data_IF_220923308196
#
_entry.id   IF_220923308196
#
_cell.length_a   1.000
_cell.length_b   1.000
_cell.length_c   1.000
_cell.angle_alpha   90.00
_cell.angle_beta   90.00
_cell.angle_gamma   90.00
#
_symmetry.space_group_name_H-M   'P 1'
#
loop_
_entity.id
_entity.type
_entity.pdbx_description
1 polymer ?
#
# COMPACT_ATOMS: atom_id res chain seq x y z
N UNK A 1 -37.24 -14.01 59.53
CA UNK A 1 -37.40 -13.63 57.85
C UNK A 1 -35.84 -13.34 57.00
N UNK A 2 -34.99 -12.60 57.90
CA UNK A 2 -33.70 -12.14 56.69
C UNK A 2 -32.82 -14.02 57.11
N UNK A 3 -32.65 -15.12 57.66
CA UNK A 3 -32.62 -15.92 57.21
C UNK A 3 -32.58 -16.63 56.45
N UNK A 4 -34.16 -16.78 56.25
CA UNK A 4 -34.83 -17.83 54.53
C UNK A 4 -34.40 -17.05 53.37
N UNK A 5 -34.19 -15.25 53.77
CA UNK A 5 -33.64 -14.62 51.87
C UNK A 5 -32.17 -15.42 51.92
N UNK A 6 -31.37 -15.09 53.34
CA UNK A 6 -29.86 -15.12 52.85
C UNK A 6 -29.54 -17.25 52.56
N UNK A 7 -30.33 -18.29 52.74
CA UNK A 7 -30.20 -19.35 52.54
C UNK A 7 -30.86 -19.59 50.40
N UNK A 8 -32.19 -18.59 50.62
CA UNK A 8 -32.27 -18.83 48.97
C UNK A 8 -30.55 -17.78 48.26
N UNK A 9 -30.21 -17.08 48.37
CA UNK A 9 -28.99 -16.59 47.35
C UNK A 9 -27.95 -17.19 47.75
N UNK A 10 -27.72 -17.99 48.99
CA UNK A 10 -26.55 -19.36 48.92
C UNK A 10 -27.14 -20.07 47.89
N UNK A 11 -27.70 -20.36 47.88
CA UNK A 11 -28.26 -22.18 46.77
C UNK A 11 -27.96 -21.34 45.39
N UNK A 12 -28.73 -20.35 45.21
CA UNK A 12 -28.46 -19.65 43.51
C UNK A 12 -26.94 -19.07 43.47
N UNK A 13 -25.75 -18.85 44.16
CA UNK A 13 -24.17 -18.89 44.31
C UNK A 13 -24.12 -20.20 44.20
N UNK A 14 -24.67 -21.25 44.56
CA UNK A 14 -23.82 -22.71 44.52
C UNK A 14 -24.78 -23.45 42.95
N UNK A 15 -25.64 -22.45 43.07
CA UNK A 15 -25.81 -23.67 41.45
C UNK A 15 -25.37 -22.92 40.34
N UNK A 16 -25.63 -21.49 40.51
CA UNK A 16 -24.67 -20.27 39.53
C UNK A 16 -22.95 -20.99 39.72
N UNK A 17 -22.31 -21.25 40.79
CA UNK A 17 -20.94 -21.62 40.20
C UNK A 17 -20.57 -23.10 39.67
N UNK A 18 -21.97 -24.24 39.94
CA UNK A 18 -21.80 -25.07 39.53
C UNK A 18 -21.78 -25.59 37.52
N UNK A 19 -22.94 -24.68 37.30
CA UNK A 19 -22.80 -24.04 36.02
C UNK A 19 -22.22 -23.71 35.22
N UNK A 20 -21.24 -22.37 35.94
CA UNK A 20 -20.09 -22.04 35.21
C UNK A 20 -19.07 -23.17 34.82
N UNK A 21 -18.60 -23.85 35.76
CA UNK A 21 -17.62 -25.00 35.82
C UNK A 21 -18.19 -25.88 34.63
N UNK A 22 -19.27 -26.68 34.67
CA UNK A 22 -20.24 -27.41 33.67
C UNK A 22 -19.93 -26.60 32.14
N UNK A 23 -19.69 -25.78 32.49
CA UNK A 23 -19.96 -24.58 30.45
C UNK A 23 -18.24 -24.84 30.36
N UNK A 24 -17.64 -24.28 30.96
CA UNK A 24 -16.39 -24.07 30.76
C UNK A 24 -15.74 -25.31 30.61
N UNK A 25 -16.37 -26.34 31.30
CA UNK A 25 -15.84 -27.98 30.90
C UNK A 25 -16.69 -28.76 29.47
N UNK A 26 -17.45 -28.24 29.17
CA UNK A 26 -17.94 -28.65 27.69
C UNK A 26 -17.60 -28.25 26.73
N UNK A 27 -17.45 -26.45 26.97
CA UNK A 27 -16.93 -26.05 25.94
C UNK A 27 -15.31 -26.53 25.43
N UNK A 28 -14.76 -26.86 26.68
CA UNK A 28 -13.16 -26.70 26.56
C UNK A 28 -13.06 -28.22 26.30
N UNK A 29 -13.85 -28.66 27.00
CA UNK A 29 -13.63 -30.52 26.04
C UNK A 29 -13.01 -30.88 25.23
N UNK A 30 -13.86 -30.48 24.04
CA UNK A 30 -12.89 -31.13 22.65
C UNK A 30 -11.88 -30.59 22.14
N UNK A 31 -11.70 -28.93 22.71
CA UNK A 31 -10.00 -28.67 22.45
C UNK A 31 -9.17 -29.72 23.48
N UNK A 32 -9.72 -29.81 25.13
CA UNK A 32 -8.71 -30.07 25.77
C UNK A 32 -8.53 -32.26 25.38
N UNK A 33 -9.40 -32.43 24.67
CA UNK A 33 -9.35 -33.90 23.70
C UNK A 33 -8.27 -33.58 22.78
N UNK A 34 -8.25 -32.60 22.40
CA UNK A 34 -7.09 -32.26 20.71
C UNK A 34 -5.75 -31.58 21.22
N UNK A 35 -5.99 -30.41 22.12
CA UNK A 35 -4.48 -30.31 22.88
C UNK A 35 -4.25 -30.20 24.01
N UNK A 36 -4.78 -30.62 25.30
CA UNK A 36 -4.79 -30.73 26.55
C UNK A 36 -4.60 -32.23 27.48
N UNK A 37 -4.57 -33.33 26.48
CA UNK A 37 -4.50 -34.54 27.35
C UNK A 37 -3.02 -34.86 27.40
N UNK A 38 -1.85 -34.39 28.82
CA UNK A 38 -0.60 -34.25 28.64
C UNK A 38 0.09 -36.05 29.27
N UNK A 39 -1.12 -36.52 28.89
CA UNK A 39 -0.25 -38.18 28.59
C UNK A 39 0.92 -38.15 27.57
N UNK A 40 2.07 -38.13 27.98
CA UNK A 40 3.42 -38.15 26.96
C UNK A 40 2.86 -38.69 25.73
N UNK A 41 2.29 -38.69 24.73
CA UNK A 41 2.05 -39.20 23.20
C UNK A 41 3.65 -39.53 22.62
N UNK A 42 4.30 -41.15 22.84
CA UNK A 42 4.99 -41.78 21.87
C UNK A 42 5.23 -40.24 21.67
N UNK A 43 6.92 -39.85 21.37
CA UNK A 43 7.39 -39.17 19.84
C UNK A 43 6.92 -39.82 18.65
N UNK A 44 6.70 -39.66 17.81
CA UNK A 44 7.10 -40.07 17.03
C UNK A 44 8.03 -40.07 16.09
N UNK A 45 9.11 -41.15 16.38
CA UNK A 45 10.56 -41.22 15.51
C UNK A 45 10.69 -40.80 14.49
N UNK A 46 11.03 -39.48 14.19
CA UNK A 46 10.59 -38.63 12.65
C UNK A 46 11.78 -39.32 12.43
N UNK A 47 11.39 -40.16 11.44
CA UNK A 47 12.13 -40.68 10.14
C UNK A 47 11.70 -40.08 8.95
N UNK A 48 12.59 -38.32 8.64
CA UNK A 48 12.31 -38.17 7.63
C UNK A 48 12.58 -39.09 6.19
N UNK A 49 11.13 -39.43 5.76
CA UNK A 49 11.04 -40.51 4.33
C UNK A 49 11.85 -39.85 3.17
N UNK A 50 12.00 -38.38 3.27
CA UNK A 50 12.07 -37.62 2.80
C UNK A 50 13.95 -37.39 2.54
N UNK A 51 14.64 -37.42 1.20
CA UNK A 51 15.78 -36.78 1.62
C UNK A 51 15.90 -35.10 1.35
N UNK A 52 17.28 -34.60 1.96
CA UNK A 52 17.38 -33.07 2.45
C UNK A 52 17.64 -32.73 0.77
N UNK A 53 18.08 -33.42 -0.18
CA UNK A 53 17.62 -32.60 -1.39
C UNK A 53 16.46 -32.57 -1.50
N UNK A 54 15.42 -33.40 -1.42
CA UNK A 54 14.17 -33.42 -1.94
C UNK A 54 13.41 -32.24 -1.13
N UNK A 55 13.36 -31.68 -0.01
CA UNK A 55 13.16 -30.96 0.86
C UNK A 55 13.65 -29.38 0.48
N UNK A 56 15.06 -29.48 -0.54
CA UNK A 56 15.61 -28.14 -1.11
C UNK A 56 14.67 -28.17 -2.19
N UNK A 57 14.58 -29.26 -2.84
CA UNK A 57 13.60 -28.98 -4.36
C UNK A 57 11.85 -28.42 -3.90
N UNK A 58 11.87 -29.13 -2.83
CA UNK A 58 10.10 -28.70 -2.98
C UNK A 58 9.87 -26.98 -2.30
N UNK A 59 11.07 -26.76 -1.34
CA UNK A 59 11.57 -25.36 -0.95
C UNK A 59 11.49 -24.36 -2.38
N UNK A 60 12.35 -24.81 -3.25
CA UNK A 60 12.46 -23.93 -4.27
C UNK A 60 11.53 -24.10 -5.29
N UNK A 61 10.74 -25.23 -5.66
CA UNK A 61 9.55 -25.25 -6.15
C UNK A 61 8.35 -24.11 -5.51
N UNK A 62 8.50 -24.15 -4.34
CA UNK A 62 7.45 -23.33 -3.75
C UNK A 62 7.97 -21.68 -3.93
N UNK A 63 8.88 -21.43 -4.05
CA UNK A 63 9.71 -20.20 -3.63
C UNK A 63 9.35 -19.62 -5.30
N UNK A 64 9.92 -20.52 -6.41
CA UNK A 64 9.41 -20.18 -7.97
C UNK A 64 7.86 -20.24 -7.86
N UNK A 65 6.84 -20.80 -7.26
CA UNK A 65 5.66 -20.90 -7.11
C UNK A 65 4.99 -19.53 -6.93
N UNK A 66 5.33 -19.40 -5.34
CA UNK A 66 5.37 -17.97 -5.33
C UNK A 66 5.70 -16.50 -5.92
N UNK A 67 6.93 -16.76 -6.36
CA UNK A 67 7.25 -15.44 -7.51
C UNK A 67 6.76 -15.82 -9.02
N UNK A 68 5.97 -16.74 -9.21
CA UNK A 68 4.68 -16.67 -10.51
C UNK A 68 3.38 -16.48 -10.02
N UNK A 69 3.02 -16.51 -8.49
CA UNK A 69 1.78 -15.49 -8.40
C UNK A 69 1.90 -13.66 -8.46
N UNK A 70 0.88 -13.45 -9.57
CA UNK A 70 1.34 -12.08 -9.66
C UNK A 70 1.03 -11.45 -9.19
N UNK A 71 1.92 -10.38 -8.29
CA UNK A 71 1.36 -9.64 -7.34
C UNK A 71 0.33 -8.65 -7.44
N UNK A 72 -1.03 -9.03 -7.48
CA UNK A 72 -2.25 -8.66 -7.41
C UNK A 72 -2.63 -6.99 -6.72
N UNK A 73 -1.92 -6.18 -7.45
CA UNK A 73 -1.39 -4.99 -6.51
C UNK A 73 -2.56 -4.24 -7.22
N UNK A 74 -4.01 -4.52 -6.71
CA UNK A 74 -5.29 -3.76 -6.70
C UNK A 74 -5.63 -2.86 -6.42
N UNK A 75 -4.42 -2.17 -5.66
CA UNK A 75 -4.81 -0.83 -4.39
C UNK A 75 -3.69 0.13 -5.74
N UNK A 76 -2.35 -0.12 -6.68
CA UNK A 76 -1.30 0.03 -7.00
C UNK A 76 -0.31 0.63 -5.80
N UNK A 77 -0.39 -0.08 -4.72
CA UNK A 77 0.38 0.43 -3.57
C UNK A 77 1.68 0.09 -3.43
N UNK A 78 2.17 -1.09 -3.87
CA UNK A 78 3.47 -1.59 -4.84
C UNK A 78 4.12 -0.53 -5.87
N UNK A 79 3.29 -0.30 -6.53
CA UNK A 79 3.79 0.18 -7.79
C UNK A 79 4.15 1.86 -7.12
N UNK A 80 3.10 2.35 -6.19
CA UNK A 80 3.25 3.85 -6.14
C UNK A 80 4.84 3.59 -4.82
N UNK A 81 4.78 2.75 -3.90
CA UNK A 81 6.30 2.28 -3.18
C UNK A 81 6.71 2.14 -3.77
N UNK A 82 7.20 1.63 -5.30
CA UNK A 82 8.75 1.00 -5.60
C UNK A 82 8.92 2.03 -6.40
N UNK A 83 8.36 3.20 -6.87
CA UNK A 83 8.65 4.02 -7.49
C UNK A 83 8.99 5.35 -6.36
N UNK A 84 8.73 5.57 -5.48
CA UNK A 84 9.50 6.25 -4.34
C UNK A 84 10.45 5.74 -3.73
N UNK A 85 10.76 4.91 -3.64
CA UNK A 85 12.13 3.74 -3.34
C UNK A 85 12.90 3.85 -4.51
N UNK A 86 12.76 4.03 -5.79
CA UNK A 86 13.54 3.94 -6.85
C UNK A 86 14.37 5.16 -7.37
N UNK A 87 15.74 5.07 -7.49
CA UNK A 87 16.74 5.88 -7.67
C UNK A 87 16.30 6.75 -8.71
N UNK A 88 16.56 8.40 -9.15
CA UNK A 88 15.84 8.74 -9.71
C UNK A 88 16.06 8.85 -11.16
N UNK A 89 17.58 7.56 -11.45
CA UNK A 89 17.66 7.72 -13.01
C UNK A 89 17.07 6.22 -13.57
N UNK A 90 16.54 6.02 -12.19
CA UNK A 90 15.55 4.51 -12.69
C UNK A 90 14.17 5.20 -12.91
N UNK A 91 13.45 5.86 -12.10
CA UNK A 91 12.09 5.72 -12.27
C UNK A 91 11.29 6.16 -13.54
N UNK A 92 11.91 7.28 -14.59
CA UNK A 92 11.36 7.30 -15.61
C UNK A 92 11.33 6.21 -16.43
N UNK A 93 11.69 4.91 -16.40
CA UNK A 93 11.76 3.45 -16.49
C UNK A 93 10.44 2.36 -16.50
N UNK A 94 10.23 3.31 -15.05
CA UNK A 94 8.89 2.78 -14.23
C UNK A 94 7.56 2.63 -15.04
N UNK A 95 6.66 1.43 -15.48
CA UNK A 95 5.44 1.97 -15.42
C UNK A 95 4.55 2.43 -14.89
N UNK A 96 3.83 3.81 -14.52
CA UNK A 96 2.78 3.78 -13.93
C UNK A 96 1.28 3.93 -14.19
N UNK A 97 1.28 3.41 -15.64
CA UNK A 97 0.59 3.34 -16.22
C UNK A 97 -0.84 2.58 -15.19
N UNK A 98 -0.86 1.68 -14.68
CA UNK A 98 -1.79 0.82 -13.57
C UNK A 98 -2.27 2.15 -12.74
N UNK A 99 -1.30 3.20 -12.59
CA UNK A 99 -2.01 4.12 -11.64
C UNK A 99 -3.39 4.89 -12.05
N UNK A 100 -3.79 5.55 -11.27
CA UNK A 100 -4.90 6.93 -11.88
C UNK A 100 -4.06 8.27 -12.23
N UNK A 101 -4.16 8.76 -13.15
CA UNK A 101 -3.39 9.71 -14.03
C UNK A 101 -3.12 10.80 -12.81
N UNK A 102 -4.00 11.14 -12.35
CA UNK A 102 -3.96 12.01 -10.95
C UNK A 102 -3.21 12.07 -10.22
N UNK A 103 -2.93 10.57 -9.67
CA UNK A 103 -1.78 10.49 -8.47
C UNK A 103 -0.60 10.03 -9.44
N UNK A 104 -0.52 9.65 -10.95
CA UNK A 104 0.55 9.86 -11.58
C UNK A 104 1.00 10.96 -11.91
N UNK A 105 0.43 11.84 -12.21
CA UNK A 105 1.08 13.38 -12.36
C UNK A 105 1.70 14.30 -10.70
N UNK A 106 1.07 13.47 -10.14
CA UNK A 106 1.48 14.37 -8.50
C UNK A 106 2.66 13.57 -8.55
N UNK A 107 2.88 12.50 -8.59
CA UNK A 107 4.10 11.46 -8.71
C UNK A 107 5.42 11.98 -9.69
N UNK A 108 4.81 12.22 -10.08
CA UNK A 108 5.94 12.75 -11.22
C UNK A 108 6.49 14.85 -11.45
N UNK A 109 5.57 15.13 -10.07
CA UNK A 109 5.75 16.40 -9.93
C UNK A 109 6.19 16.67 -8.38
N UNK A 110 6.05 15.49 -7.85
CA UNK A 110 6.96 15.61 -6.11
C UNK A 110 8.79 15.56 -6.80
N UNK A 111 9.15 16.48 -5.84
CA UNK A 111 10.64 16.34 -5.06
C UNK A 111 11.01 15.14 -3.84
N UNK A 112 12.62 14.87 -4.66
CA UNK A 112 12.85 13.92 -3.89
C UNK A 112 12.64 13.77 -2.23
N UNK A 113 12.87 14.90 -1.69
CA UNK A 113 12.34 14.70 0.02
C UNK A 113 10.57 14.17 -0.07
N UNK A 114 10.09 14.35 -0.41
CA UNK A 114 8.67 14.09 -0.89
C UNK A 114 8.18 12.81 -1.15
N UNK A 115 9.26 12.02 -1.93
CA UNK A 115 9.19 10.55 -2.52
C UNK A 115 9.66 10.01 -1.55
N UNK A 116 10.67 10.65 -0.29
CA UNK A 116 11.71 9.72 1.03
C UNK A 116 10.42 9.84 1.54
N UNK A 117 9.84 10.84 1.53
CA UNK A 117 8.89 10.95 3.24
C UNK A 117 7.40 9.49 2.89
N UNK A 118 6.90 9.49 1.72
CA UNK A 118 6.19 8.67 0.76
C UNK A 118 6.88 7.27 1.15
N UNK A 119 7.85 7.28 0.60
CA UNK A 119 8.40 5.81 0.57
C UNK A 119 8.56 5.05 2.00
N UNK A 120 8.68 6.38 3.56
CA UNK A 120 9.08 5.69 4.99
C UNK A 120 7.05 5.79 5.09
N UNK A 121 6.13 6.35 4.87
CA UNK A 121 4.99 6.07 5.15
C UNK A 121 4.62 5.06 5.21
N UNK A 122 3.37 4.75 5.89
CA UNK A 122 3.13 3.28 6.55
C UNK A 122 2.14 2.73 5.10
N UNK A 123 1.72 1.69 5.07
CA UNK A 123 0.82 1.13 3.84
C UNK A 123 -0.49 1.92 3.62
N UNK A 124 -0.56 2.04 4.96
CA UNK A 124 -2.20 2.92 5.07
C UNK A 124 -2.14 4.26 4.79
N UNK A 125 -1.18 4.86 4.86
CA UNK A 125 -1.04 6.44 4.34
C UNK A 125 -1.05 6.74 2.89
N UNK A 126 -0.34 5.38 1.79
CA UNK A 126 0.13 5.21 0.64
C UNK A 126 -1.53 5.16 0.00
N UNK A 127 -2.14 3.98 1.25
CA UNK A 127 -3.33 4.09 0.75
C UNK A 127 -4.64 4.85 0.34
N UNK A 128 -4.25 5.66 1.45
CA UNK A 128 -5.02 6.94 1.41
C UNK A 128 -4.88 7.99 0.53
N UNK A 129 -3.07 7.81 0.13
CA UNK A 129 -2.67 9.41 -0.72
C UNK A 129 -3.50 8.57 -2.01
N UNK A 130 -3.24 7.13 -2.33
CA UNK A 130 -3.83 6.70 -3.88
C UNK A 130 -5.35 7.27 -4.25
N UNK A 131 -5.89 6.79 -2.92
CA UNK A 131 -7.08 7.05 -3.16
C UNK A 131 -7.76 8.88 -3.04
N UNK A 132 -6.80 9.55 -3.36
CA UNK A 132 -6.82 11.16 -2.98
C UNK A 132 -7.56 11.76 -1.48
N UNK A 133 -7.27 11.20 -0.45
CA UNK A 133 -7.41 11.36 0.90
C UNK A 133 -6.31 12.03 1.65
N UNK A 134 -7.14 12.74 2.33
CA UNK A 134 -6.19 12.88 3.43
C UNK A 134 -4.95 11.71 4.35
N UNK A 135 -4.04 12.07 3.71
CA UNK A 135 -2.50 10.57 4.02
C UNK A 135 -2.08 11.10 5.25
N UNK A 136 -2.16 12.02 5.68
CA UNK A 136 -1.53 12.77 7.39
C UNK A 136 -0.09 12.78 6.82
N UNK A 137 0.98 12.11 5.77
CA UNK A 137 2.32 12.66 5.45
C UNK A 137 2.95 14.09 5.21
N UNK A 138 3.77 14.34 6.30
CA UNK A 138 4.17 15.60 6.03
C UNK A 138 4.85 15.66 4.82
N UNK A 139 4.79 17.42 4.01
CA UNK A 139 5.74 17.59 3.29
C UNK A 139 4.95 16.58 1.53
N UNK A 140 4.25 15.88 1.80
CA UNK A 140 3.34 14.87 0.59
C UNK A 140 2.18 16.16 -0.07
N UNK A 141 1.90 16.49 -1.40
CA UNK A 141 0.97 16.85 -1.89
C UNK A 141 -0.05 15.78 -1.32
N UNK A 142 -1.40 16.81 -1.64
CA UNK A 142 -3.00 15.84 -1.62
C UNK A 142 -2.78 15.32 -2.77
N UNK A 143 -3.64 14.15 -3.57
CA UNK A 143 -3.13 13.99 -4.86
C UNK A 143 -4.86 14.61 -5.61
N UNK A 144 -4.61 16.02 -6.41
CA UNK A 144 -5.80 16.61 -7.23
C UNK A 144 -5.71 17.93 -6.27
N UNK A 145 -4.67 18.11 -5.25
CA UNK A 145 -4.42 19.79 -4.82
C UNK A 145 -3.86 20.16 -5.74
N UNK A 146 -3.35 19.67 -7.10
CA UNK A 146 -2.34 20.73 -7.89
C UNK A 146 -3.61 21.82 -8.41
N UNK A 147 -3.13 22.95 -7.96
CA UNK A 147 -3.03 24.32 -8.50
C UNK A 147 -2.52 24.48 -9.63
N UNK A 148 -3.25 24.08 -10.37
CA UNK A 148 -3.06 24.14 -11.87
C UNK A 148 -2.53 25.45 -11.83
N UNK A 149 -1.10 25.85 -11.98
CA UNK A 149 -0.71 27.53 -12.35
C UNK A 149 -0.98 27.77 -13.70
N UNK A 150 -2.30 27.84 -14.14
CA UNK A 150 -2.38 28.06 -15.34
C UNK A 150 -2.86 29.69 -14.96
N UNK A 151 -1.71 29.96 -15.06
CA UNK A 151 -0.96 31.74 -15.02
C UNK A 151 -1.02 31.68 -16.18
N UNK A 152 -1.39 31.55 -17.84
CA UNK A 152 -0.81 32.06 -19.05
C UNK A 152 -0.20 33.39 -18.61
N UNK A 153 1.49 34.03 -18.98
CA UNK A 153 1.90 34.90 -18.63
C UNK A 153 1.03 35.44 -19.30
N UNK A 154 0.42 36.66 -18.85
CA UNK A 154 -0.26 38.00 -19.75
C UNK A 154 0.76 38.49 -20.41
N UNK A 155 1.04 37.50 -21.62
CA UNK A 155 2.82 38.40 -22.22
C UNK A 155 1.91 39.59 -22.56
N UNK A 156 2.84 40.93 -22.62
CA UNK A 156 2.89 42.19 -22.62
C UNK A 156 2.73 42.62 -24.34
N UNK A 157 2.38 43.47 -24.83
CA UNK A 157 2.32 43.88 -25.91
C UNK A 157 3.42 43.87 -26.58
N UNK A 158 4.75 44.17 -26.04
CA UNK A 158 6.31 44.19 -26.40
C UNK A 158 6.55 42.71 -26.78
N UNK A 159 6.22 41.91 -25.69
CA UNK A 159 6.48 40.37 -26.01
C UNK A 159 5.94 39.75 -27.26
N UNK A 160 4.88 40.27 -27.40
CA UNK A 160 3.55 39.91 -28.50
C UNK A 160 4.42 39.77 -29.21
N UNK A 161 4.90 41.44 -29.65
CA UNK A 161 5.67 41.60 -31.34
C UNK A 161 6.99 41.04 -31.57
N UNK A 162 7.76 40.69 -30.35
CA UNK A 162 8.65 39.98 -31.03
C UNK A 162 8.11 38.31 -31.14
N UNK A 163 7.50 37.91 -30.41
CA UNK A 163 7.12 36.41 -31.13
C UNK A 163 6.56 36.58 -32.17
N UNK A 164 5.79 37.54 -32.56
CA UNK A 164 5.41 37.46 -34.07
C UNK A 164 6.75 37.90 -35.00
N UNK A 165 7.30 38.61 -34.70
CA UNK A 165 8.78 38.72 -35.67
C UNK A 165 9.46 37.38 -35.71
N UNK A 166 9.83 36.69 -35.00
CA UNK A 166 10.26 35.41 -35.11
C UNK A 166 9.56 34.72 -35.90
N UNK A 167 8.30 34.15 -35.44
CA UNK A 167 7.51 33.40 -36.46
C UNK A 167 7.81 33.93 -37.96
N UNK A 168 7.47 35.33 -38.27
CA UNK A 168 7.68 35.65 -39.92
C UNK A 168 8.84 35.57 -39.93
N UNK A 169 10.34 35.51 -39.45
CA UNK A 169 11.69 35.26 -39.39
C UNK A 169 11.72 33.97 -39.70
N UNK A 170 10.90 32.81 -39.12
CA UNK A 170 11.08 31.74 -39.51
C UNK A 170 10.09 31.26 -40.79
N UNK A 171 9.25 31.93 -40.42
CA UNK A 171 8.41 31.49 -42.28
C UNK A 171 9.03 31.88 -42.98
N UNK A 172 10.60 32.77 -43.47
CA UNK A 172 11.05 32.38 -44.72
C UNK A 172 10.68 34.28 -45.35
N UNK A 173 10.43 35.04 -44.62
CA UNK A 173 9.93 36.59 -45.25
C UNK A 173 11.29 37.04 -45.05
N UNK A 174 12.20 37.09 -45.10
CA UNK A 174 14.07 37.43 -45.18
C UNK A 174 14.65 37.14 -46.58
N UNK A 175 13.92 36.26 -47.60
CA UNK A 175 14.72 35.83 -48.63
C UNK A 175 13.98 36.44 -50.04
N UNK A 176 13.09 37.37 -49.96
CA UNK A 176 12.04 38.07 -51.23
C UNK A 176 12.21 39.53 -51.02
N UNK A 177 13.07 39.96 -50.20
CA UNK A 177 13.36 41.42 -49.99
C UNK A 177 14.88 41.67 -51.01
N UNK A 178 15.28 41.06 -52.18
CA UNK A 178 15.90 41.87 -53.41
C UNK A 178 15.00 42.86 -53.92
N UNK A 179 15.25 43.96 -53.67
CA UNK A 179 14.96 44.98 -54.54
C UNK A 179 15.56 44.66 -55.97
N UNK A 180 14.71 44.28 -56.59
CA UNK A 180 14.49 44.84 -58.12
C UNK A 180 15.10 46.43 -58.38
N UNK A 181 16.15 46.79 -58.73
CA UNK A 181 16.98 47.71 -59.31
C UNK A 181 17.09 47.26 -60.78
#
# INVERSE_FOLDING_TARGET
MFKAIAAAIARIFKMGVGALRWGENLVLSPFRAIFGGGGAMPRPEFAPGMTSSEILDEFEARRQAAAAVPDLDRDGIAIVTRYAKALPDSRPTMDLSALNPDVRLTLLSMDDNELRALSQAGVGAVRKFVAGDKHGVFGVPIVGSVKESIAKPALTCDEKWKIRALMLKDKGASTEFKLAL
#
